data_IF_228587995642
#
_entry.id   IF_228587995642
#
_cell.length_a   1.000
_cell.length_b   1.000
_cell.length_c   1.000
_cell.angle_alpha   90.00
_cell.angle_beta   90.00
_cell.angle_gamma   90.00
#
_symmetry.space_group_name_H-M   'P 1'
#
loop_
_entity.id
_entity.type
_entity.pdbx_description
1 polymer ?
#
# COMPACT_ATOMS: atom_id res chain seq x y z
N UNK A 1 78.17 15.62 35.59
CA UNK A 1 77.27 14.25 35.14
C UNK A 1 76.16 14.73 36.09
N UNK A 2 74.84 14.58 35.92
CA UNK A 2 73.49 13.78 35.74
C UNK A 2 72.58 15.07 34.74
N UNK A 3 72.33 14.28 33.73
CA UNK A 3 71.71 14.79 32.78
C UNK A 3 69.84 14.45 33.39
N UNK A 4 69.12 15.76 33.34
CA UNK A 4 67.91 15.16 33.78
C UNK A 4 67.53 15.49 32.70
N UNK A 5 66.89 14.09 31.90
CA UNK A 5 65.93 13.86 31.05
C UNK A 5 64.71 14.30 31.13
N UNK A 6 64.18 15.26 30.61
CA UNK A 6 62.61 15.57 31.01
C UNK A 6 61.74 14.81 30.12
N UNK A 7 61.18 13.67 31.02
CA UNK A 7 59.90 12.60 30.27
C UNK A 7 59.26 14.12 29.29
N UNK A 8 59.28 14.11 28.17
CA UNK A 8 58.18 14.34 27.48
C UNK A 8 56.70 13.81 27.27
N UNK A 9 55.44 14.09 27.98
CA UNK A 9 54.20 13.24 27.95
C UNK A 9 54.09 13.26 26.36
N UNK A 10 53.94 11.77 26.00
CA UNK A 10 53.78 11.89 24.45
C UNK A 10 51.86 11.76 24.71
N UNK A 11 51.17 13.11 23.75
CA UNK A 11 50.13 13.43 23.60
C UNK A 11 49.28 12.21 23.10
N UNK A 12 48.86 11.71 24.01
CA UNK A 12 47.89 10.25 23.87
C UNK A 12 46.70 10.62 22.69
N UNK A 13 46.74 9.67 21.63
CA UNK A 13 45.67 10.41 20.27
C UNK A 13 44.48 9.72 20.49
N UNK A 14 43.65 11.32 20.57
CA UNK A 14 42.25 10.82 20.61
C UNK A 14 42.00 9.60 20.26
N UNK A 15 41.13 8.79 21.00
CA UNK A 15 40.21 7.51 20.94
C UNK A 15 39.22 7.99 19.58
N UNK A 16 39.08 7.44 18.03
CA UNK A 16 38.51 7.46 17.18
C UNK A 16 37.05 6.82 17.46
N UNK A 17 36.45 7.83 17.62
CA UNK A 17 34.93 7.54 17.85
C UNK A 17 34.04 7.35 16.74
N UNK A 18 33.53 5.91 16.03
CA UNK A 18 33.17 5.59 14.65
C UNK A 18 32.02 6.78 14.78
N UNK A 19 31.44 7.28 13.25
CA UNK A 19 30.47 7.79 13.35
C UNK A 19 28.74 7.57 13.29
N UNK A 20 28.69 6.57 13.09
CA UNK A 20 28.26 4.94 13.43
C UNK A 20 28.24 4.25 14.30
N UNK A 21 27.58 4.31 15.76
CA UNK A 21 27.84 3.65 17.04
C UNK A 21 27.36 1.74 16.30
N UNK A 22 27.49 0.65 16.93
CA UNK A 22 27.07 -0.54 17.10
C UNK A 22 25.52 -0.48 17.42
N UNK A 23 25.13 0.04 17.80
CA UNK A 23 23.76 0.39 18.36
C UNK A 23 23.11 1.21 16.89
N UNK A 24 23.74 2.22 16.62
CA UNK A 24 22.45 3.24 15.67
C UNK A 24 23.51 2.20 14.15
N UNK A 25 23.84 1.35 14.22
CA UNK A 25 24.45 0.53 12.84
C UNK A 25 22.87 0.02 12.69
N UNK A 26 22.52 -0.99 13.76
CA UNK A 26 21.25 -1.98 13.82
C UNK A 26 19.60 -0.92 13.33
N UNK A 27 19.26 0.78 13.91
CA UNK A 27 18.65 1.73 13.45
C UNK A 27 18.94 1.76 11.95
N UNK A 28 20.15 2.06 11.30
CA UNK A 28 20.00 1.98 10.29
C UNK A 28 19.61 0.79 9.04
N UNK A 29 20.33 -0.37 9.34
CA UNK A 29 20.22 -1.80 8.46
C UNK A 29 18.33 -1.53 8.82
N UNK A 30 17.89 -1.22 9.83
CA UNK A 30 16.13 -0.96 9.42
C UNK A 30 15.97 -0.06 8.60
N UNK A 31 16.39 1.11 8.83
CA UNK A 31 16.20 2.35 7.46
C UNK A 31 16.63 1.38 6.43
N UNK A 32 17.68 1.03 6.40
CA UNK A 32 18.06 0.28 4.21
C UNK A 32 17.02 0.00 4.04
N UNK A 33 16.57 -1.46 4.65
CA UNK A 33 16.04 -2.41 4.62
C UNK A 33 13.91 -1.76 4.30
N UNK A 34 13.79 -0.78 5.16
CA UNK A 34 12.67 -0.43 4.90
C UNK A 34 12.34 0.76 3.28
N UNK A 35 13.27 1.18 3.33
CA UNK A 35 13.99 1.85 2.43
C UNK A 35 14.07 1.08 0.71
N UNK A 36 14.38 -0.42 0.96
CA UNK A 36 14.37 -1.11 -0.21
C UNK A 36 13.28 -1.60 -1.03
N UNK A 37 12.43 -1.94 0.07
CA UNK A 37 10.94 -2.33 0.05
C UNK A 37 9.77 -1.18 -0.37
N UNK A 38 10.30 -0.14 0.24
CA UNK A 38 9.68 1.05 0.20
C UNK A 38 9.89 1.64 -1.40
N UNK A 39 11.37 1.88 -2.00
CA UNK A 39 11.81 2.25 -3.40
C UNK A 39 11.01 1.26 -4.56
N UNK A 40 11.13 -0.20 -4.03
CA UNK A 40 11.12 -1.31 -5.10
C UNK A 40 9.07 -1.04 -5.35
N UNK A 41 8.21 -0.91 -3.83
CA UNK A 41 7.20 -0.90 -4.42
C UNK A 41 6.74 0.88 -4.86
N UNK A 42 7.49 1.65 -4.44
CA UNK A 42 7.47 3.21 -5.71
C UNK A 42 7.00 2.70 -6.75
N UNK A 43 8.60 2.69 -7.31
CA UNK A 43 8.90 1.77 -8.23
C UNK A 43 7.51 1.11 -9.24
N UNK A 44 7.10 -0.07 -8.95
CA UNK A 44 5.90 -0.53 -9.15
C UNK A 44 4.95 -0.02 -9.42
N UNK A 45 4.67 0.81 -8.01
CA UNK A 45 3.25 2.07 -8.73
C UNK A 45 3.77 3.17 -9.36
N UNK A 46 4.69 3.56 -9.79
CA UNK A 46 5.25 4.35 -10.55
C UNK A 46 5.19 3.65 -12.25
N UNK A 47 5.35 2.44 -12.02
CA UNK A 47 5.65 2.12 -13.76
C UNK A 47 3.90 1.39 -14.23
N UNK A 48 3.51 0.98 -12.94
CA UNK A 48 1.75 0.79 -13.35
C UNK A 48 1.15 2.44 -13.64
N UNK A 49 1.05 2.87 -13.14
CA UNK A 49 0.60 4.26 -13.30
C UNK A 49 0.90 5.44 -15.01
N UNK A 50 2.28 4.79 -14.87
CA UNK A 50 2.89 4.87 -16.31
C UNK A 50 2.19 3.99 -17.57
N UNK A 51 2.22 3.37 -17.47
CA UNK A 51 1.85 1.80 -18.16
C UNK A 51 0.35 2.55 -18.32
N UNK A 52 -0.72 2.56 -17.56
CA UNK A 52 -1.67 3.27 -17.53
C UNK A 52 -2.29 4.43 -18.05
N UNK A 53 -1.54 4.89 -18.19
CA UNK A 53 -1.37 6.27 -19.03
C UNK A 53 -1.16 6.01 -20.38
N UNK A 54 0.01 5.03 -20.55
CA UNK A 54 0.49 5.11 -21.77
C UNK A 54 -0.62 3.88 -23.10
N UNK A 55 -0.77 3.44 -21.93
CA UNK A 55 -1.85 2.28 -22.74
C UNK A 55 -3.40 2.41 -22.62
N UNK A 56 -3.68 3.96 -21.79
CA UNK A 56 -5.36 3.98 -21.69
C UNK A 56 -6.08 3.12 -21.46
N UNK A 57 -5.62 2.15 -20.29
CA UNK A 57 -6.34 0.79 -20.12
C UNK A 57 -5.66 0.76 -18.32
N UNK A 58 -7.32 0.04 -17.66
CA UNK A 58 -6.85 0.38 -15.99
C UNK A 58 -6.30 -0.67 -15.94
N UNK A 59 -5.64 -0.48 -14.86
CA UNK A 59 -4.37 -1.62 -14.99
C UNK A 59 -4.10 -1.49 -13.37
N UNK A 60 -5.08 -0.40 -12.34
CA UNK A 60 -4.77 -0.38 -10.94
C UNK A 60 -5.55 -1.75 -10.40
N UNK A 61 -5.98 -2.66 -10.63
CA UNK A 61 -6.23 -3.99 -10.15
C UNK A 61 -6.09 -3.79 -8.80
N UNK A 62 -6.73 -5.29 -8.01
CA UNK A 62 -6.51 -6.08 -6.56
C UNK A 62 -5.12 -5.47 -6.00
N UNK A 63 -4.12 -6.66 -6.58
CA UNK A 63 -2.66 -6.11 -6.28
C UNK A 63 -2.06 -4.80 -6.10
N UNK A 64 -2.41 -4.07 -7.20
CA UNK A 64 -2.39 -2.39 -7.02
C UNK A 64 -2.63 -1.89 -5.71
N UNK A 65 -4.08 -2.11 -5.18
CA UNK A 65 -4.31 -1.39 -4.02
C UNK A 65 -3.69 -1.76 -2.48
N UNK A 66 -3.39 -3.30 -3.06
CA UNK A 66 -2.66 -3.76 -1.72
C UNK A 66 -1.18 -2.91 -1.72
N UNK A 67 -0.56 -2.84 -2.51
CA UNK A 67 0.58 -2.12 -2.72
C UNK A 67 0.56 -0.69 -2.42
N UNK A 68 -0.86 -0.22 -2.76
CA UNK A 68 -0.76 1.05 -2.31
C UNK A 68 -1.19 1.45 -0.89
N UNK A 69 -1.58 0.36 -0.26
CA UNK A 69 -1.72 -0.22 1.27
C UNK A 69 -0.44 -0.04 1.98
N UNK A 70 0.23 -0.97 1.14
CA UNK A 70 1.47 -1.22 1.44
C UNK A 70 2.63 0.02 1.45
N UNK A 71 2.57 0.74 0.92
CA UNK A 71 3.41 1.83 0.78
C UNK A 71 3.25 3.07 1.53
N UNK A 72 1.62 3.05 2.21
CA UNK A 72 1.26 3.86 2.95
C UNK A 72 1.82 3.51 4.62
N UNK A 73 1.69 2.13 4.51
CA UNK A 73 2.07 1.26 5.98
C UNK A 73 3.91 1.25 5.88
N UNK A 74 4.38 0.87 4.84
CA UNK A 74 5.65 0.96 5.12
C UNK A 74 6.48 2.33 5.45
N UNK A 75 5.96 3.50 4.51
CA UNK A 75 5.99 4.83 4.44
C UNK A 75 5.98 5.02 6.48
N UNK A 76 5.09 5.16 6.80
CA UNK A 76 4.67 5.23 8.55
C UNK A 76 5.48 4.52 9.41
N UNK A 77 5.83 3.42 8.74
CA UNK A 77 6.72 2.77 9.75
C UNK A 77 8.56 3.14 9.89
N UNK A 78 8.39 3.36 8.34
CA UNK A 78 9.95 4.31 8.01
C UNK A 78 10.08 5.41 8.75
N UNK A 79 9.21 6.35 10.04
CA UNK A 79 9.37 7.83 10.22
C UNK A 79 10.33 7.37 10.92
N UNK A 80 9.52 6.70 12.56
CA UNK A 80 9.91 6.64 13.29
C UNK A 80 11.46 6.38 13.88
N UNK A 81 12.01 4.76 13.43
CA UNK A 81 13.58 4.22 12.61
C UNK A 81 14.68 5.77 11.71
N UNK A 82 14.09 6.32 11.24
CA UNK A 82 14.54 7.09 10.64
C UNK A 82 14.83 8.46 11.15
N UNK A 83 13.86 8.87 11.99
CA UNK A 83 14.15 9.87 13.04
C UNK A 83 15.09 9.86 14.30
N UNK A 84 14.81 8.69 14.80
CA UNK A 84 15.94 8.29 15.33
C UNK A 84 17.26 7.86 15.17
N UNK A 85 17.48 7.32 13.91
CA UNK A 85 18.57 7.62 13.39
C UNK A 85 19.39 8.80 13.07
N UNK A 86 18.04 9.58 12.35
CA UNK A 86 19.20 10.58 12.05
C UNK A 86 19.31 11.66 12.96
N UNK A 87 18.14 11.85 14.76
CA UNK A 87 18.74 12.46 15.63
C UNK A 87 19.84 12.22 16.16
N UNK A 88 20.28 10.69 16.22
CA UNK A 88 21.33 10.39 17.00
C UNK A 88 22.82 10.45 16.02
N UNK A 89 22.52 10.22 14.94
CA UNK A 89 23.65 10.75 13.76
C UNK A 89 23.87 11.92 13.11
N UNK A 90 23.23 13.19 14.01
CA UNK A 90 23.53 14.63 13.53
C UNK A 90 24.24 15.33 14.98
N UNK A 91 23.81 14.80 16.09
CA UNK A 91 24.20 14.69 17.67
C UNK A 91 25.54 14.32 17.56
N UNK A 92 25.97 12.71 17.11
CA UNK A 92 27.14 12.32 16.80
C UNK A 92 28.51 12.76 16.05
N UNK A 93 27.78 14.00 14.84
CA UNK A 93 28.52 14.25 13.28
C UNK A 93 28.79 15.66 13.45
N UNK A 94 27.84 16.43 14.44
CA UNK A 94 27.88 17.86 13.83
C UNK A 94 28.84 18.91 13.76
N UNK A 95 29.70 18.46 15.13
CA UNK A 95 30.97 18.97 15.34
C UNK A 95 32.13 18.29 14.79
N UNK A 96 32.06 17.31 13.89
CA UNK A 96 33.15 17.03 12.63
C UNK A 96 34.13 18.05 11.93
N UNK A 97 35.19 17.51 11.79
CA UNK A 97 36.24 18.95 11.42
C UNK A 97 35.73 18.86 9.58
N UNK A 98 35.23 18.02 8.81
CA UNK A 98 35.11 17.72 7.53
C UNK A 98 33.41 18.51 7.79
N UNK A 99 33.74 19.66 7.14
CA UNK A 99 32.30 20.04 7.25
C UNK A 99 31.45 20.16 6.09
N UNK A 100 31.91 19.65 4.79
CA UNK A 100 31.37 19.74 3.88
C UNK A 100 30.40 18.22 3.82
N UNK A 101 30.95 17.30 4.63
CA UNK A 101 30.19 16.16 5.03
C UNK A 101 28.95 16.35 5.70
N UNK A 102 29.57 16.89 6.46
CA UNK A 102 28.23 17.86 8.07
C UNK A 102 27.39 18.61 6.96
N UNK A 103 27.24 19.49 6.17
CA UNK A 103 26.96 20.39 5.19
C UNK A 103 26.20 19.54 4.09
N UNK A 104 26.67 18.56 3.61
CA UNK A 104 25.82 17.29 2.90
C UNK A 104 24.72 16.76 3.51
N UNK A 105 24.99 16.10 5.04
CA UNK A 105 24.01 15.75 5.75
C UNK A 105 23.03 16.40 6.32
N UNK A 106 23.10 17.67 6.30
CA UNK A 106 22.03 18.89 7.24
C UNK A 106 20.95 18.57 5.57
N UNK A 107 21.80 18.98 4.17
CA UNK A 107 20.76 18.78 3.04
C UNK A 107 20.13 17.70 2.64
N UNK A 108 20.78 16.77 3.11
CA UNK A 108 19.65 14.88 2.75
C UNK A 108 18.99 15.20 4.07
N UNK A 109 18.79 15.47 5.48
CA UNK A 109 18.08 15.15 6.39
C UNK A 109 17.12 15.82 6.23
N UNK A 110 17.46 17.57 5.45
CA UNK A 110 16.37 18.91 5.28
C UNK A 110 14.95 18.12 3.73
N UNK A 111 15.43 17.16 2.76
CA UNK A 111 15.33 16.41 1.64
C UNK A 111 14.55 15.47 2.01
N UNK A 112 14.83 14.64 3.14
CA UNK A 112 14.53 13.39 3.59
C UNK A 112 13.24 13.63 4.58
N UNK A 113 13.41 15.03 5.38
CA UNK A 113 12.00 15.20 6.18
C UNK A 113 10.87 15.70 5.07
N UNK A 114 11.44 16.42 4.06
CA UNK A 114 10.55 17.08 3.16
C UNK A 114 9.72 16.08 2.38
N UNK A 115 10.47 14.48 2.19
CA UNK A 115 9.67 13.42 1.41
C UNK A 115 8.88 12.95 2.38
N UNK A 116 9.28 13.10 3.93
CA UNK A 116 8.23 11.94 5.01
C UNK A 116 7.45 13.14 5.35
N UNK A 117 7.24 14.48 5.22
CA UNK A 117 6.33 15.46 5.30
C UNK A 117 5.59 15.17 4.25
N UNK A 118 5.84 15.28 3.53
CA UNK A 118 5.11 15.02 1.90
C UNK A 118 3.96 14.24 1.82
N UNK A 119 4.90 12.95 2.18
CA UNK A 119 3.73 11.91 2.40
C UNK A 119 2.84 11.66 3.58
N UNK A 120 3.33 12.12 4.64
CA UNK A 120 2.12 12.10 5.62
C UNK A 120 0.97 13.26 5.12
N UNK A 121 1.36 14.11 4.96
CA UNK A 121 0.63 15.00 4.50
C UNK A 121 -0.35 14.33 3.13
N UNK A 122 -0.25 13.98 2.36
CA UNK A 122 -1.17 13.09 1.25
C UNK A 122 -1.95 12.28 1.81
N UNK A 123 -1.51 11.35 2.85
CA UNK A 123 -2.28 10.39 3.37
C UNK A 123 -3.77 10.98 3.83
N UNK A 124 -4.74 11.67 3.25
CA UNK A 124 -6.39 12.10 4.03
C UNK A 124 -6.53 11.10 5.09
N UNK A 125 -5.87 10.95 6.16
CA UNK A 125 -6.24 10.70 7.63
C UNK A 125 -7.09 11.44 8.42
N UNK A 126 -8.10 11.99 8.70
CA UNK A 126 -9.08 12.94 9.52
C UNK A 126 -8.18 14.33 9.11
N UNK A 127 -7.46 14.95 10.42
CA UNK A 127 -7.27 15.74 10.64
C UNK A 127 -6.30 16.44 9.40
N UNK A 128 -5.52 15.65 8.90
CA UNK A 128 -4.56 15.58 7.95
C UNK A 128 -4.43 16.00 6.55
N UNK A 129 -6.37 16.05 6.16
CA UNK A 129 -6.93 16.20 4.96
C UNK A 129 -6.34 17.38 4.84
N UNK A 130 -5.53 17.46 3.62
CA UNK A 130 -5.54 18.53 2.65
C UNK A 130 -6.79 18.49 1.41
N UNK A 131 -7.35 19.85 1.58
CA UNK A 131 -8.55 20.07 0.80
C UNK A 131 -7.89 20.60 -0.17
N UNK A 132 -7.12 21.46 -0.09
CA UNK A 132 -6.94 22.56 -1.56
C UNK A 132 -6.07 21.39 -2.66
N UNK A 133 -6.40 21.83 -4.05
CA UNK A 133 -5.97 21.13 -4.93
C UNK A 133 -4.66 21.72 -5.70
N UNK A 134 -4.09 22.98 -5.33
CA UNK A 134 -2.78 23.50 -5.35
C UNK A 134 -1.81 23.01 -4.13
N UNK A 135 -2.51 22.96 -2.84
CA UNK A 135 -1.04 22.03 -1.78
C UNK A 135 -0.98 20.80 -2.08
N UNK A 136 -2.57 19.93 -2.84
CA UNK A 136 -2.21 18.75 -3.04
C UNK A 136 -1.26 18.33 -4.05
N UNK A 137 -1.25 19.01 -4.80
CA UNK A 137 -0.40 18.77 -6.03
C UNK A 137 0.69 19.57 -5.94
N UNK A 138 1.09 19.95 -4.94
CA UNK A 138 2.81 21.17 -4.43
C UNK A 138 3.36 19.73 -3.58
N UNK A 139 2.32 18.92 -2.77
CA UNK A 139 3.03 17.72 -1.64
C UNK A 139 2.67 16.41 -3.13
N UNK A 140 2.48 16.33 -4.13
CA UNK A 140 2.46 15.04 -4.86
C UNK A 140 3.77 15.47 -5.37
N UNK A 141 4.39 16.69 -6.26
CA UNK A 141 5.47 16.13 -7.13
C UNK A 141 6.65 16.50 -5.90
N UNK A 142 6.54 17.04 -4.54
CA UNK A 142 7.45 17.71 -3.80
C UNK A 142 7.77 15.79 -3.32
N UNK A 143 6.99 14.36 -3.11
CA UNK A 143 6.64 13.60 -2.62
C UNK A 143 7.23 12.68 -3.81
N UNK A 144 7.33 13.09 -5.22
CA UNK A 144 7.56 12.53 -6.24
C UNK A 144 9.09 12.79 -6.38
N UNK A 145 9.28 13.92 -6.55
CA UNK A 145 10.99 14.67 -6.61
C UNK A 145 12.19 14.58 -5.65
N UNK A 146 11.45 14.25 -4.58
CA UNK A 146 12.91 14.26 -3.15
C UNK A 146 13.19 13.01 -3.11
N UNK A 147 12.73 11.81 -3.86
CA UNK A 147 13.30 10.78 -3.84
C UNK A 147 14.67 10.25 -4.24
N UNK A 148 14.67 11.08 -5.81
CA UNK A 148 15.69 11.29 -6.80
C UNK A 148 16.92 11.56 -5.82
N UNK A 149 16.62 13.48 -5.33
CA UNK A 149 17.36 14.60 -4.49
C UNK A 149 17.92 13.40 -3.67
N UNK A 150 16.82 12.68 -2.48
CA UNK A 150 17.81 11.93 -1.85
C UNK A 150 18.43 10.84 -2.07
N UNK A 151 18.61 10.03 -2.78
CA UNK A 151 19.72 9.08 -3.21
C UNK A 151 20.57 10.03 -3.91
N UNK A 152 20.64 11.18 -4.67
CA UNK A 152 21.94 11.70 -4.97
C UNK A 152 22.47 12.72 -3.82
N UNK A 153 22.00 13.07 -3.06
CA UNK A 153 22.39 14.05 -1.82
C UNK A 153 23.24 12.71 -0.88
N UNK A 154 22.47 11.36 -1.02
CA UNK A 154 23.11 10.43 -0.20
C UNK A 154 24.59 9.94 -0.64
N UNK A 155 24.49 9.66 -2.02
CA UNK A 155 25.58 9.64 -2.72
C UNK A 155 26.90 10.39 -2.46
N UNK A 156 26.54 11.68 -2.26
CA UNK A 156 27.58 12.85 -2.25
C UNK A 156 27.89 13.19 -0.47
N UNK A 157 26.78 12.54 -0.03
CA UNK A 157 27.32 12.75 1.46
C UNK A 157 28.33 11.62 2.00
N UNK A 158 28.00 10.11 1.02
CA UNK A 158 28.81 8.99 1.51
C UNK A 158 30.15 9.26 0.47
N UNK A 159 30.83 10.10 -0.40
CA UNK A 159 31.65 10.07 -1.38
C UNK A 159 33.08 11.40 -0.19
N UNK A 160 31.93 12.37 0.31
CA UNK A 160 32.87 12.60 1.36
C UNK A 160 33.02 11.79 2.78
N UNK A 161 32.77 10.88 2.91
CA UNK A 161 33.08 10.13 3.99
C UNK A 161 33.72 8.82 3.95
N UNK A 162 33.65 7.74 4.18
CA UNK A 162 33.64 6.22 4.27
C UNK A 162 33.58 5.58 3.07
N UNK A 163 34.44 4.91 1.97
CA UNK A 163 34.33 4.54 0.98
C UNK A 163 32.82 3.82 0.41
N UNK A 164 32.26 3.61 -0.22
CA UNK A 164 30.81 2.64 -0.54
C UNK A 164 31.32 1.52 -0.53
N UNK A 165 30.81 0.50 0.08
CA UNK A 165 31.14 -1.33 -0.14
C UNK A 165 29.92 -1.60 -1.34
N UNK A 166 30.91 -1.61 -2.38
CA UNK A 166 29.64 -1.64 -3.49
C UNK A 166 29.31 -3.19 -3.55
N UNK A 167 29.65 -3.92 -2.73
CA UNK A 167 29.55 -5.21 -2.68
C UNK A 167 27.92 -5.83 -2.24
N UNK A 168 27.65 -4.58 -0.84
CA UNK A 168 26.75 -4.48 -0.58
C UNK A 168 25.77 -3.61 -1.13
N UNK A 169 25.86 -2.78 -1.88
CA UNK A 169 25.32 -2.46 -2.81
C UNK A 169 24.73 -2.65 -3.86
N UNK A 170 24.89 -3.91 -4.78
CA UNK A 170 24.72 -4.29 -5.46
C UNK A 170 23.82 -5.34 -4.84
N UNK A 171 23.94 -6.42 -3.55
CA UNK A 171 23.15 -7.35 -2.87
C UNK A 171 21.51 -6.55 -2.89
N UNK A 172 21.77 -5.04 -2.38
CA UNK A 172 20.65 -4.45 -1.72
C UNK A 172 19.93 -4.25 -3.35
N UNK A 173 20.89 -3.81 -4.08
CA UNK A 173 19.94 -3.66 -5.61
C UNK A 173 19.42 -4.86 -6.89
N UNK A 174 19.78 -5.80 -6.25
CA UNK A 174 19.21 -7.17 -6.46
C UNK A 174 18.05 -7.46 -5.85
N UNK A 175 18.00 -7.30 -4.45
CA UNK A 175 17.51 -7.69 -3.77
C UNK A 175 16.34 -6.64 -3.91
N UNK A 176 16.26 -5.10 -4.41
CA UNK A 176 14.94 -4.36 -4.81
C UNK A 176 14.56 -5.05 -6.01
N UNK A 177 15.40 -5.67 -7.11
CA UNK A 177 14.70 -5.73 -8.32
C UNK A 177 14.06 -7.56 -8.21
N UNK A 178 14.69 -7.98 -7.29
CA UNK A 178 13.84 -9.01 -7.02
C UNK A 178 12.59 -8.81 -6.78
N UNK A 179 12.18 -8.04 -5.62
CA UNK A 179 11.11 -7.67 -4.98
C UNK A 179 10.08 -6.97 -6.34
N UNK A 180 10.81 -6.18 -6.81
CA UNK A 180 9.99 -5.38 -8.08
C UNK A 180 9.52 -7.01 -9.31
N UNK A 181 10.43 -7.70 -9.87
CA UNK A 181 10.15 -9.07 -10.64
C UNK A 181 8.82 -9.46 -9.83
N UNK A 182 9.06 -10.06 -8.63
CA UNK A 182 7.86 -10.55 -7.79
C UNK A 182 6.41 -9.99 -7.89
N UNK A 183 6.45 -8.40 -7.86
CA UNK A 183 5.33 -7.81 -7.54
C UNK A 183 4.72 -7.67 -8.93
N UNK A 184 5.68 -7.73 -10.47
CA UNK A 184 5.19 -7.81 -11.47
C UNK A 184 4.65 -8.84 -12.07
N UNK A 185 5.16 -10.22 -11.05
CA UNK A 185 4.34 -11.42 -11.10
C UNK A 185 3.45 -11.92 -11.00
N UNK A 186 3.05 -10.92 -9.70
CA UNK A 186 1.82 -11.40 -8.92
C UNK A 186 0.81 -9.79 -9.16
N UNK A 187 0.64 -9.08 -9.92
CA UNK A 187 0.23 -8.33 -10.49
C UNK A 187 -1.32 -8.18 -10.72
N UNK A 188 -1.23 -9.42 -11.47
CA UNK A 188 -2.84 -9.89 -12.08
C UNK A 188 -3.40 -11.34 -10.44
N UNK A 189 -2.83 -10.93 -10.03
CA UNK A 189 -2.83 -12.39 -8.60
C UNK A 189 -4.18 -11.68 -7.85
N UNK A 190 -5.71 -12.00 -8.20
CA UNK A 190 -6.21 -11.87 -7.13
C UNK A 190 -7.08 -12.89 -6.55
N UNK A 191 -6.64 -13.15 -5.15
CA UNK A 191 -6.89 -13.95 -4.16
C UNK A 191 -8.54 -14.13 -3.97
N UNK A 192 -9.37 -13.39 -4.28
CA UNK A 192 -10.65 -13.26 -4.19
C UNK A 192 -11.49 -14.39 -5.62
N UNK A 193 -10.80 -14.44 -6.14
CA UNK A 193 -10.88 -15.83 -7.65
C UNK A 193 -10.38 -17.23 -7.41
N UNK A 194 -9.50 -17.33 -6.32
CA UNK A 194 -9.01 -18.86 -6.84
C UNK A 194 -9.73 -20.13 -5.99
N UNK A 195 -10.72 -19.53 -5.48
CA UNK A 195 -11.62 -20.47 -4.35
C UNK A 195 -13.05 -20.65 -4.70
N UNK A 196 -13.44 -19.43 -5.98
CA UNK A 196 -14.56 -19.33 -6.15
C UNK A 196 -15.13 -20.23 -6.73
N UNK A 197 -16.79 -20.63 -6.32
CA UNK A 197 -18.00 -21.82 -6.44
C UNK A 197 -18.47 -21.01 -7.78
N UNK A 198 -18.64 -21.96 -9.20
CA UNK A 198 -19.79 -21.76 -10.07
C UNK A 198 -20.79 -22.95 -10.29
N UNK A 199 -21.36 -22.66 -11.10
CA UNK A 199 -22.45 -23.52 -11.84
C UNK A 199 -21.48 -23.92 -13.06
N UNK A 200 -22.05 -25.42 -12.65
CA UNK A 200 -21.06 -26.42 -13.71
C UNK A 200 -21.48 -25.76 -15.57
N UNK A 201 -22.73 -25.11 -15.20
CA UNK A 201 -23.02 -24.57 -16.53
C UNK A 201 -22.47 -23.19 -16.77
N UNK A 202 -22.12 -22.93 -16.07
CA UNK A 202 -21.55 -21.86 -16.04
C UNK A 202 -22.05 -20.36 -16.24
N UNK A 203 -21.99 -19.24 -17.07
CA UNK A 203 -23.01 -18.24 -17.59
C UNK A 203 -23.74 -18.76 -18.16
N UNK A 204 -24.92 -19.93 -18.37
CA UNK A 204 -25.78 -20.15 -18.93
C UNK A 204 -26.76 -20.64 -17.50
N UNK A 205 -26.14 -20.73 -16.35
CA UNK A 205 -26.50 -20.96 -15.17
C UNK A 205 -27.42 -19.57 -14.79
N UNK A 206 -26.99 -18.51 -14.98
CA UNK A 206 -27.73 -17.38 -15.23
C UNK A 206 -29.12 -16.91 -16.26
N UNK A 207 -29.25 -17.88 -17.16
CA UNK A 207 -30.47 -17.89 -17.70
C UNK A 207 -31.54 -18.33 -17.15
N UNK A 208 -32.48 -17.68 -17.78
CA UNK A 208 -33.11 -16.30 -18.75
C UNK A 208 -32.89 -15.16 -17.79
N UNK A 209 -32.44 -15.09 -16.86
CA UNK A 209 -31.68 -13.40 -16.30
C UNK A 209 -31.12 -12.88 -17.28
N UNK A 210 -31.14 -11.88 -17.58
CA UNK A 210 -30.00 -11.03 -18.24
C UNK A 210 -28.83 -10.38 -17.12
N UNK A 211 -29.13 -10.79 -16.40
CA UNK A 211 -27.98 -10.20 -14.95
C UNK A 211 -27.28 -11.35 -14.39
N UNK A 212 -25.96 -11.50 -14.59
CA UNK A 212 -24.92 -12.47 -14.87
C UNK A 212 -23.78 -11.72 -14.05
N UNK A 213 -22.85 -12.70 -13.13
CA UNK A 213 -21.57 -12.30 -13.05
C UNK A 213 -20.45 -12.03 -14.29
N UNK A 214 -19.44 -11.35 -14.17
CA UNK A 214 -18.89 -11.00 -14.88
C UNK A 214 -17.72 -12.27 -15.36
N UNK A 215 -17.98 -13.23 -14.59
CA UNK A 215 -16.71 -14.96 -14.43
C UNK A 215 -17.76 -16.10 -14.99
N UNK A 216 -19.14 -15.78 -14.84
CA UNK A 216 -19.87 -16.85 -14.50
C UNK A 216 -19.75 -17.82 -13.13
N UNK A 217 -19.22 -17.16 -12.11
CA UNK A 217 -18.83 -17.84 -10.78
C UNK A 217 -19.88 -17.18 -9.52
N UNK A 218 -20.26 -17.87 -8.57
CA UNK A 218 -20.96 -17.50 -7.65
C UNK A 218 -19.83 -16.16 -7.12
N UNK A 219 -20.86 -15.34 -6.40
CA UNK A 219 -20.38 -14.10 -5.62
C UNK A 219 -20.55 -14.83 -3.88
N UNK A 220 -19.77 -14.61 -3.21
CA UNK A 220 -19.88 -15.42 -2.03
C UNK A 220 -21.30 -14.32 -0.96
N UNK A 221 -22.44 -15.08 -0.39
CA UNK A 221 -23.27 -14.45 -0.10
C UNK A 221 -22.84 -13.08 1.30
N UNK A 222 -22.14 -14.04 1.99
CA UNK A 222 -21.35 -13.06 3.28
C UNK A 222 -20.99 -11.31 2.60
N UNK A 223 -20.67 -11.31 1.47
CA UNK A 223 -20.46 -10.20 0.33
C UNK A 223 -21.25 -8.86 -0.04
N UNK A 224 -22.49 -10.13 -0.03
CA UNK A 224 -24.06 -9.60 -0.78
C UNK A 224 -24.72 -8.64 0.45
N UNK A 225 -24.53 -9.94 1.86
CA UNK A 225 -25.56 -9.65 2.64
C UNK A 225 -24.58 -8.73 3.75
N UNK A 226 -23.77 -7.64 3.60
CA UNK A 226 -22.69 -6.95 4.38
C UNK A 226 -23.49 -5.74 4.66
N UNK A 227 -24.45 -5.72 5.40
CA UNK A 227 -25.35 -4.49 5.51
C UNK A 227 -24.78 -4.01 6.59
N UNK A 228 -24.61 -4.33 7.52
CA UNK A 228 -23.89 -3.72 9.01
C UNK A 228 -22.56 -3.18 8.61
N UNK A 229 -21.92 -3.46 7.23
CA UNK A 229 -20.45 -3.05 7.21
C UNK A 229 -20.92 -1.00 6.92
N UNK A 230 -22.26 -1.18 5.69
CA UNK A 230 -22.62 -0.25 5.04
C UNK A 230 -22.79 0.75 6.51
N UNK A 231 -23.87 -0.24 7.75
CA UNK A 231 -24.33 1.03 8.47
C UNK A 231 -23.12 1.40 9.40
N UNK A 232 -21.85 1.17 9.25
CA UNK A 232 -20.72 1.45 10.24
C UNK A 232 -20.47 3.34 10.45
N UNK A 233 -20.84 3.17 8.70
CA UNK A 233 -20.63 4.97 8.33
C UNK A 233 -22.08 5.80 8.06
N UNK A 234 -22.83 4.58 7.12
CA UNK A 234 -24.13 5.06 7.14
C UNK A 234 -25.30 4.93 8.02
N UNK A 235 -25.08 5.34 8.80
CA UNK A 235 -26.46 4.33 10.21
C UNK A 235 -27.40 4.93 9.90
N UNK A 236 -28.19 6.22 9.54
CA UNK A 236 -29.12 6.96 8.86
C UNK A 236 -30.01 6.57 8.34
N UNK A 237 -29.01 6.29 6.95
CA UNK A 237 -29.65 6.10 5.59
C UNK A 237 -29.69 4.54 5.89
N UNK A 238 -28.94 3.66 6.65
CA UNK A 238 -29.19 2.30 7.12
C UNK A 238 -30.49 2.14 7.52
N UNK A 239 -31.13 3.15 8.65
CA UNK A 239 -32.09 3.27 10.04
C UNK A 239 -33.62 3.40 8.92
N UNK A 240 -33.20 4.29 7.91
CA UNK A 240 -34.76 4.64 6.93
C UNK A 240 -34.85 3.86 6.73
N UNK A 241 -34.07 3.34 5.73
CA UNK A 241 -33.69 1.60 4.94
C UNK A 241 -34.52 0.68 5.36
N UNK A 242 -33.91 0.79 6.59
CA UNK A 242 -34.63 -0.47 7.59
C UNK A 242 -35.82 -0.65 7.80
N UNK A 243 -36.73 0.84 8.16
CA UNK A 243 -38.43 0.83 7.99
C UNK A 243 -38.86 0.91 7.32
N UNK A 244 -38.14 0.84 5.77
CA UNK A 244 -39.36 0.61 4.45
C UNK A 244 -39.07 -0.36 4.06
N UNK A 245 -39.95 -0.22 3.44
CA UNK A 245 -40.70 -1.71 2.31
C UNK A 245 -39.45 -2.21 1.59
N UNK A 246 -38.06 -1.51 1.36
CA UNK A 246 -36.73 -2.19 0.68
C UNK A 246 -36.15 -2.82 1.75
N UNK A 247 -36.30 -3.14 2.78
CA UNK A 247 -35.86 -4.21 3.89
C UNK A 247 -36.43 -5.42 2.91
N UNK A 248 -37.40 -5.55 2.67
CA UNK A 248 -38.40 -6.88 2.44
C UNK A 248 -37.96 -7.54 1.21
N UNK A 249 -36.52 -7.59 0.63
CA UNK A 249 -36.25 -8.32 -0.48
C UNK A 249 -36.85 -9.87 -0.61
N UNK A 250 -36.93 -10.46 -1.75
CA UNK A 250 -36.50 -11.80 -1.61
C UNK A 250 -37.81 -12.64 -1.06
N UNK A 251 -37.55 -13.42 -0.34
CA UNK A 251 -38.08 -14.47 0.68
C UNK A 251 -37.93 -13.71 1.71
N UNK A 252 -37.60 -12.63 2.24
CA UNK A 252 -38.61 -11.58 3.38
C UNK A 252 -39.63 -11.30 3.31
N UNK A 253 -39.83 -11.07 1.48
CA UNK A 253 -41.12 -10.42 1.69
C UNK A 253 -42.38 -11.49 1.24
N UNK A 254 -43.37 -11.74 2.27
CA UNK A 254 -44.34 -13.39 1.96
C UNK A 254 -45.15 -13.16 0.63
N UNK A 255 -45.77 -11.74 -0.21
CA UNK A 255 -46.23 -11.77 -1.34
C UNK A 255 -45.50 -12.30 -2.39
N UNK A 256 -43.92 -11.76 -2.40
CA UNK A 256 -42.58 -12.04 -3.27
C UNK A 256 -42.67 -13.66 -3.26
N UNK A 257 -42.97 -13.93 -2.00
CA UNK A 257 -42.06 -15.78 -1.71
C UNK A 257 -43.31 -16.30 -2.66
N UNK A 258 -44.88 -16.20 -1.85
CA UNK A 258 -45.77 -16.83 -2.93
C UNK A 258 -45.67 -16.76 -4.16
N UNK A 259 -45.42 -15.63 -4.85
CA UNK A 259 -45.16 -15.58 -6.05
C UNK A 259 -44.13 -16.76 -7.19
N UNK A 260 -43.15 -16.21 -6.33
CA UNK A 260 -42.12 -17.53 -6.89
C UNK A 260 -42.60 -18.97 -6.57
N UNK A 261 -43.26 -19.24 -5.32
CA UNK A 261 -43.14 -20.60 -5.41
C UNK A 261 -44.41 -20.92 -6.35
N UNK A 262 -44.90 -20.49 -6.55
CA UNK A 262 -46.30 -20.65 -7.43
C UNK A 262 -45.92 -21.17 -9.15
N UNK A 263 -44.71 -19.52 -9.35
CA UNK A 263 -44.44 -19.59 -10.84
C UNK A 263 -43.31 -20.78 -10.82
N UNK A 264 -42.53 -21.79 -9.60
CA UNK A 264 -41.55 -22.53 -10.06
C UNK A 264 -42.58 -23.87 -9.80
N UNK A 265 -43.47 -24.05 -9.30
CA UNK A 265 -44.51 -25.44 -9.46
C UNK A 265 -44.98 -25.54 -11.02
N UNK A 266 -45.62 -24.39 -11.32
CA UNK A 266 -45.66 -23.93 -12.58
C UNK A 266 -44.62 -24.43 -13.35
N UNK A 267 -43.20 -23.97 -13.41
CA UNK A 267 -42.67 -24.21 -14.05
C UNK A 267 -42.07 -26.07 -14.28
N UNK A 268 -42.12 -26.42 -13.00
CA UNK A 268 -42.08 -27.61 -13.19
C UNK A 268 -43.04 -28.64 -13.47
N UNK A 269 -44.11 -28.41 -13.32
CA UNK A 269 -45.41 -29.79 -14.07
C UNK A 269 -45.19 -29.08 -15.22
N UNK A 270 -44.68 -27.81 -15.90
CA UNK A 270 -44.74 -27.66 -17.48
C UNK A 270 -43.59 -28.00 -18.41
N UNK A 271 -42.40 -27.57 -17.83
CA UNK A 271 -41.03 -27.52 -18.74
C UNK A 271 -40.38 -28.67 -17.99
N UNK A 272 -40.80 -29.59 -16.49
CA UNK A 272 -39.77 -30.04 -16.02
C UNK A 272 -38.78 -29.59 -14.96
N UNK A 273 -38.34 -28.08 -15.17
CA UNK A 273 -37.12 -27.31 -14.24
C UNK A 273 -38.22 -25.97 -13.46
N UNK A 274 -37.50 -25.20 -13.01
CA UNK A 274 -37.82 -24.33 -12.00
C UNK A 274 -36.49 -23.19 -12.84
N UNK A 275 -36.02 -22.96 -14.07
CA UNK A 275 -34.86 -22.42 -14.36
C UNK A 275 -36.01 -21.05 -14.69
N UNK A 276 -37.52 -20.98 -15.22
CA UNK A 276 -38.07 -19.48 -15.13
C UNK A 276 -37.89 -18.73 -13.93
N UNK A 277 -37.98 -19.34 -12.99
CA UNK A 277 -37.23 -18.44 -11.71
C UNK A 277 -36.52 -17.34 -11.58
N UNK A 278 -35.50 -17.63 -12.52
CA UNK A 278 -33.84 -17.14 -12.36
C UNK A 278 -33.92 -15.93 -13.57
N UNK A 279 -35.27 -15.48 -13.61
CA UNK A 279 -35.65 -14.23 -14.66
C UNK A 279 -36.29 -13.44 -13.44
N UNK A 280 -36.91 -13.65 -12.17
CA UNK A 280 -36.86 -12.78 -10.94
C UNK A 280 -36.01 -12.89 -10.42
N UNK A 281 -35.11 -13.65 -10.16
CA UNK A 281 -33.81 -13.91 -9.05
C UNK A 281 -33.12 -13.06 -9.56
N UNK A 282 -32.63 -12.50 -10.46
CA UNK A 282 -31.57 -11.40 -11.19
C UNK A 282 -31.80 -10.07 -11.02
N UNK A 283 -33.13 -9.59 -10.44
CA UNK A 283 -33.29 -8.54 -9.64
C UNK A 283 -33.79 -8.88 -8.47
N UNK A 284 -34.66 -9.82 -7.81
CA UNK A 284 -35.40 -9.45 -6.31
C UNK A 284 -34.22 -10.45 -5.78
N UNK A 285 -34.06 -11.43 -6.20
CA UNK A 285 -33.21 -12.80 -5.03
C UNK A 285 -31.68 -12.89 -5.28
N UNK A 286 -31.11 -11.40 -5.61
CA UNK A 286 -29.74 -11.27 -5.58
C UNK A 286 -28.83 -12.24 -5.20
N UNK A 287 -28.59 -12.04 -3.45
CA UNK A 287 -28.09 -12.97 -2.75
C UNK A 287 -27.88 -14.07 -3.21
N UNK A 288 -28.77 -15.09 -3.16
CA UNK A 288 -28.92 -16.76 -3.50
C UNK A 288 -28.97 -17.15 -5.11
N UNK A 289 -28.95 -15.90 -5.65
CA UNK A 289 -28.87 -16.13 -6.85
C UNK A 289 -27.45 -16.21 -7.95
N UNK A 290 -26.83 -14.81 -7.20
CA UNK A 290 -25.21 -14.63 -7.82
C UNK A 290 -24.18 -15.27 -7.04
#
# INVERSE_FOLDING_TARGET
>A
MNDQRKQTDEPTRPKHVPAVTAGLRRVLFVVLTLTAFLGANSLYLAAVTVLEYCTSSSLQNYFYQYMFLGHLALGLLLVVPFVVFSAFHLKATRQRKNRIAVRMGYALLIVSLALLISGLLLTRIGPLEIRSLAARTFFYWTHVVCPFLVVWLYWLHRMSGPPIRWRIGIYYSAATAIACIAMVLFHNSDPRQWYQVGSEDGVQYFEPSLARTVNGKFIPARVMQNDQYCKECHADIHSDWEHSAHKNSSFSNPAYLVSVRQTREVSMKRDGDVKRARFCAGCHDPVPFF
#
